data_IF_020220278061
#
_entry.id   IF_020220278061
#
_cell.length_a   1.000
_cell.length_b   1.000
_cell.length_c   1.000
_cell.angle_alpha   90.00
_cell.angle_beta   90.00
_cell.angle_gamma   90.00
#
_symmetry.space_group_name_H-M   'P 1'
#
loop_
_entity.id
_entity.type
_entity.pdbx_description
1 polymer ?
#
# COMPACT_ATOMS: atom_id res chain seq x y z
N UNK A 1 -3.45 -7.28 -6.01
CA UNK A 1 -3.39 -6.71 -5.77
C UNK A 1 -1.94 -6.70 -4.28
N UNK A 2 -2.57 -6.40 -3.39
CA UNK A 2 -1.67 -6.33 -2.13
C UNK A 2 -2.16 -7.53 -1.58
N UNK A 3 -1.07 -8.31 -1.35
CA UNK A 3 -1.50 -9.63 -0.19
C UNK A 3 -0.90 -9.66 1.26
N UNK A 4 -1.99 -9.41 2.20
CA UNK A 4 -1.11 -9.27 3.42
C UNK A 4 -1.36 -10.92 4.05
N UNK A 5 -0.41 -11.00 5.33
CA UNK A 5 -0.43 -12.29 6.11
C UNK A 5 -0.83 -10.99 7.65
N UNK A 6 -1.71 -11.48 8.13
CA UNK A 6 -2.22 -11.65 9.34
C UNK A 6 -1.26 -12.23 10.24
N UNK A 7 -0.66 -13.02 10.10
CA UNK A 7 0.38 -14.17 11.26
C UNK A 7 1.68 -13.16 11.02
N UNK A 8 1.84 -12.62 10.30
CA UNK A 8 3.74 -12.17 10.58
C UNK A 8 3.39 -11.08 11.39
N UNK A 9 4.17 -10.62 12.26
CA UNK A 9 5.12 -9.89 13.09
C UNK A 9 4.54 -8.95 12.60
N UNK A 10 5.36 -8.08 11.36
CA UNK A 10 5.09 -7.00 10.15
C UNK A 10 3.72 -6.34 10.52
N UNK A 11 3.78 -5.16 10.93
CA UNK A 11 2.96 -4.22 11.01
C UNK A 11 1.91 -4.56 9.15
N UNK A 12 0.73 -4.02 9.58
CA UNK A 12 -0.52 -4.43 7.91
C UNK A 12 0.00 -3.22 7.31
N UNK A 13 0.36 -1.54 8.01
CA UNK A 13 0.95 -0.62 6.97
C UNK A 13 1.75 -0.80 6.54
N UNK A 14 2.70 -1.73 7.17
CA UNK A 14 4.44 -1.79 6.79
C UNK A 14 4.42 -2.64 5.39
N UNK A 15 3.46 -3.93 5.43
CA UNK A 15 3.14 -4.92 4.41
C UNK A 15 2.52 -4.39 3.25
N UNK A 16 1.51 -3.28 3.09
CA UNK A 16 0.81 -2.38 2.40
C UNK A 16 1.91 -1.57 1.65
N UNK A 17 2.69 -0.87 2.23
CA UNK A 17 4.31 -0.35 1.69
C UNK A 17 4.81 -1.13 0.60
N UNK A 18 5.02 -2.62 1.57
CA UNK A 18 6.04 -3.71 1.00
C UNK A 18 5.40 -4.02 -0.07
N UNK A 19 4.26 -4.16 -0.10
CA UNK A 19 3.98 -4.52 -1.31
C UNK A 19 3.73 -3.39 -2.99
N UNK A 20 3.31 -1.83 -2.31
CA UNK A 20 3.28 -1.28 -3.30
C UNK A 20 4.94 -1.09 -4.15
N UNK A 21 5.78 -0.88 -3.20
CA UNK A 21 6.95 -1.07 -3.42
C UNK A 21 7.92 -1.97 -4.57
N UNK A 22 7.25 -3.41 -4.10
CA UNK A 22 7.37 -4.60 -5.01
C UNK A 22 6.93 -4.54 -6.53
N UNK A 23 5.50 -4.19 -6.52
CA UNK A 23 5.24 -3.56 -7.59
C UNK A 23 6.05 -2.69 -8.11
N UNK A 24 6.17 -1.61 -7.80
CA UNK A 24 6.60 -0.95 -8.75
C UNK A 24 8.43 -1.26 -8.81
N UNK A 25 9.33 -1.83 -8.09
CA UNK A 25 10.37 -2.26 -8.18
C UNK A 25 10.12 -3.23 -9.67
N UNK A 26 9.34 -4.03 -9.80
CA UNK A 26 8.93 -5.02 -11.08
C UNK A 26 8.21 -4.70 -12.23
N UNK A 27 8.27 -3.34 -12.25
CA UNK A 27 7.35 -2.64 -13.26
C UNK A 27 5.58 -2.99 -13.40
N UNK A 28 4.94 -3.22 -12.44
CA UNK A 28 4.01 -3.25 -12.27
C UNK A 28 3.08 -2.12 -12.18
N UNK A 29 3.55 -1.31 -11.23
CA UNK A 29 2.96 -0.31 -11.27
C UNK A 29 4.01 0.55 -11.61
N UNK A 30 3.74 1.75 -12.35
CA UNK A 30 4.83 2.83 -12.71
C UNK A 30 4.38 4.14 -12.42
N UNK A 31 5.57 4.60 -12.31
CA UNK A 31 5.26 6.44 -12.09
C UNK A 31 3.73 6.82 -12.56
N UNK A 32 3.34 7.62 -11.77
CA UNK A 32 2.01 8.32 -12.65
C UNK A 32 0.19 7.04 -12.94
N UNK A 33 0.77 5.92 -12.62
CA UNK A 33 -0.74 5.01 -12.05
C UNK A 33 -1.47 5.62 -11.37
N UNK A 34 -2.70 5.32 -11.60
CA UNK A 34 -3.53 5.32 -10.51
C UNK A 34 -3.98 4.68 -9.75
N UNK A 35 -3.41 5.00 -8.76
CA UNK A 35 -3.88 3.82 -7.41
C UNK A 35 -5.06 4.23 -6.64
N UNK A 36 -5.48 2.91 -6.01
CA UNK A 36 -7.03 2.83 -5.28
C UNK A 36 -6.54 4.04 -4.22
N UNK A 37 -8.21 5.02 -4.22
CA UNK A 37 -7.94 5.78 -2.77
C UNK A 37 -8.09 4.65 -1.94
N UNK A 38 -7.97 5.78 -0.58
CA UNK A 38 -8.07 5.09 0.63
C UNK A 38 -9.23 4.27 1.31
N UNK A 39 -10.36 4.81 0.50
CA UNK A 39 -11.42 4.05 0.75
C UNK A 39 -11.97 2.79 0.28
N UNK A 40 -10.93 3.11 -0.95
CA UNK A 40 -11.39 1.74 -2.24
C UNK A 40 -10.53 0.94 -1.76
N UNK A 41 -9.46 1.25 -1.36
CA UNK A 41 -7.99 0.20 -0.97
C UNK A 41 -8.47 -0.25 0.85
N UNK A 42 -9.07 0.46 1.41
CA UNK A 42 -9.89 -0.28 2.63
C UNK A 42 -10.81 -0.81 2.61
N UNK A 43 -11.64 -0.94 1.91
CA UNK A 43 -12.76 -1.79 1.15
C UNK A 43 -12.48 -3.03 0.84
N UNK A 44 -11.37 -2.87 0.18
CA UNK A 44 -11.07 -4.59 -0.79
C UNK A 44 -10.45 -5.12 0.10
N UNK A 45 -9.24 -4.34 1.25
CA UNK A 45 -9.25 -5.06 2.04
C UNK A 45 -9.44 -5.62 3.62
N UNK A 46 -11.06 -4.70 3.47
CA UNK A 46 -11.44 -5.32 4.98
C UNK A 46 -10.34 -4.40 5.82
N UNK A 47 -9.87 -3.96 5.89
CA UNK A 47 -9.10 -2.78 7.01
C UNK A 47 -9.25 -1.59 7.02
N UNK A 48 -9.45 -0.51 8.46
CA UNK A 48 -9.29 0.28 8.93
C UNK A 48 -8.30 1.42 7.69
N UNK A 49 -9.59 2.44 7.26
CA UNK A 49 -9.05 3.82 6.43
C UNK A 49 -7.44 3.88 7.20
N UNK A 50 -7.92 4.68 8.37
CA UNK A 50 -6.29 4.68 8.91
C UNK A 50 -5.20 4.02 8.42
N UNK A 51 -5.21 2.97 8.71
CA UNK A 51 -4.19 1.78 8.16
C UNK A 51 -3.00 1.80 6.87
N UNK A 52 -4.47 2.42 5.92
CA UNK A 52 -4.14 2.18 4.50
C UNK A 52 -3.83 4.30 4.80
N UNK A 53 -3.84 4.58 5.33
CA UNK A 53 -3.53 6.23 5.09
C UNK A 53 -2.30 6.47 5.63
N UNK A 54 -1.85 5.69 6.75
CA UNK A 54 -0.58 5.89 6.79
C UNK A 54 0.55 5.07 6.31
N UNK A 55 -0.11 4.09 5.60
CA UNK A 55 0.94 3.70 4.94
C UNK A 55 1.06 4.31 3.16
N UNK A 56 0.02 4.95 2.88
CA UNK A 56 0.01 6.04 1.62
C UNK A 56 1.29 6.72 2.19
N UNK A 57 1.11 7.38 3.17
CA UNK A 57 1.99 8.52 3.46
C UNK A 57 2.97 8.54 3.67
N UNK A 58 3.45 7.13 3.77
CA UNK A 58 5.04 6.35 4.13
C UNK A 58 5.24 6.32 2.45
N UNK A 59 4.71 5.95 1.78
CA UNK A 59 5.12 6.03 0.28
C UNK A 59 5.22 7.03 -0.12
N UNK A 60 4.70 8.25 0.05
CA UNK A 60 4.55 9.94 -0.39
C UNK A 60 5.71 10.15 -0.05
N UNK A 61 6.31 9.88 1.60
CA UNK A 61 7.32 10.24 2.11
C UNK A 61 8.65 9.63 1.51
N UNK A 62 8.63 8.93 0.99
CA UNK A 62 9.78 7.87 0.49
C UNK A 62 9.59 8.31 -0.96
N UNK A 63 8.93 8.75 -1.49
CA UNK A 63 9.20 9.41 -2.60
C UNK A 63 8.63 8.69 -3.94
N UNK A 64 8.18 7.52 -3.66
CA UNK A 64 7.56 5.75 -4.33
C UNK A 64 6.10 6.37 -4.95
N UNK A 65 5.48 7.36 -4.19
CA UNK A 65 4.07 7.95 -4.61
C UNK A 65 3.81 9.07 -4.58
N UNK A 66 3.15 9.78 -5.76
CA UNK A 66 3.01 10.94 -5.44
C UNK A 66 1.74 11.46 -4.66
#
# INVERSE_FOLDING_TARGET
MVHLDYRDAKPIYTQIVDNFRSQISAGILQPGDKLPSVRELAAQLSINPNTIQRAYRELEQQGVIE
#
